data_IF_328996820480
#
_entry.id   IF_328996820480
#
_cell.length_a   1.000
_cell.length_b   1.000
_cell.length_c   1.000
_cell.angle_alpha   90.00
_cell.angle_beta   90.00
_cell.angle_gamma   90.00
#
_symmetry.space_group_name_H-M   'P 1'
#
loop_
_entity.id
_entity.type
_entity.pdbx_description
1 polymer ?
#
# COMPACT_ATOMS: atom_id res chain seq x y z
N UNK A 1 24.71 1.31 19.77
CA UNK A 1 23.70 0.92 19.78
C UNK A 1 23.26 0.68 17.84
N UNK A 2 22.43 -0.57 17.46
CA UNK A 2 21.92 -0.54 16.23
C UNK A 2 21.53 0.10 15.72
N UNK A 3 21.53 1.43 14.81
CA UNK A 3 20.47 2.03 14.42
C UNK A 3 18.94 1.60 14.19
N UNK A 4 18.24 2.01 14.44
CA UNK A 4 16.62 1.63 14.05
C UNK A 4 16.89 1.71 12.67
N UNK A 5 15.96 0.78 11.60
CA UNK A 5 15.39 0.87 10.47
C UNK A 5 14.60 1.89 9.99
N UNK A 6 15.33 2.91 9.22
CA UNK A 6 14.11 4.23 8.54
C UNK A 6 12.97 3.66 7.79
N UNK A 7 12.11 4.89 8.11
CA UNK A 7 10.16 4.36 7.46
C UNK A 7 10.57 5.47 6.83
N UNK A 8 10.04 4.79 5.49
CA UNK A 8 9.65 5.64 3.92
C UNK A 8 7.85 5.60 3.54
N UNK A 9 7.75 6.79 3.79
CA UNK A 9 6.34 6.36 3.35
C UNK A 9 6.45 7.33 1.81
N UNK A 10 4.99 6.64 1.21
CA UNK A 10 5.48 7.07 -0.67
C UNK A 10 3.93 7.14 -0.70
N UNK A 11 3.72 8.46 -0.87
CA UNK A 11 1.98 8.59 -2.29
C UNK A 11 2.20 9.07 -3.70
N UNK A 12 1.55 8.83 -4.18
CA UNK A 12 1.02 9.69 -5.59
C UNK A 12 -0.21 10.65 -5.66
N UNK A 13 -0.67 11.33 -6.32
CA UNK A 13 -1.34 12.12 -6.81
C UNK A 13 -1.58 12.26 -7.58
N UNK A 14 -3.13 12.55 -8.85
CA UNK A 14 -3.61 12.91 -9.93
C UNK A 14 -3.72 14.41 -9.53
N UNK A 15 -3.71 15.05 -10.64
CA UNK A 15 -3.77 16.82 -10.96
C UNK A 15 -5.11 17.15 -10.65
N UNK A 16 -6.31 16.04 -10.59
CA UNK A 16 -7.55 16.23 -10.44
C UNK A 16 -7.94 16.22 -9.16
N UNK A 17 -7.19 15.64 -7.80
CA UNK A 17 -7.17 15.40 -7.02
C UNK A 17 -6.58 16.68 -5.63
N UNK A 18 -6.00 17.43 -5.85
CA UNK A 18 -5.60 18.53 -5.08
C UNK A 18 -5.93 18.93 -4.07
N UNK A 19 -7.59 19.26 -3.87
CA UNK A 19 -8.40 19.39 -3.13
C UNK A 19 -8.61 18.46 -2.18
N UNK A 20 -8.15 16.71 -2.51
CA UNK A 20 -7.99 16.04 -1.84
C UNK A 20 -6.39 15.53 -1.08
N UNK A 21 -6.00 15.74 -1.78
CA UNK A 21 -4.60 15.44 -1.36
C UNK A 21 -4.14 17.03 -0.29
N UNK A 22 -4.55 18.09 -0.20
CA UNK A 22 -4.44 19.04 0.27
C UNK A 22 -4.64 18.62 1.79
N UNK A 23 -5.99 18.16 2.51
CA UNK A 23 -6.30 17.85 3.72
C UNK A 23 -5.18 16.41 3.95
N UNK A 24 -5.48 15.62 2.76
CA UNK A 24 -4.55 14.22 3.22
C UNK A 24 -2.67 14.58 3.34
N UNK A 25 -2.45 15.51 3.12
CA UNK A 25 -1.28 15.89 3.53
C UNK A 25 -1.47 16.82 5.15
N UNK A 26 -2.40 16.96 5.18
CA UNK A 26 -2.45 17.76 6.63
C UNK A 26 -2.18 16.62 7.57
N UNK A 27 -3.21 15.44 7.56
CA UNK A 27 -3.19 14.71 8.43
C UNK A 27 -1.96 14.08 8.19
N UNK A 28 -1.43 13.31 7.12
CA UNK A 28 0.13 12.58 7.25
C UNK A 28 1.20 13.51 8.04
N UNK A 29 1.56 14.89 7.77
CA UNK A 29 2.17 15.81 8.31
C UNK A 29 1.91 15.55 10.03
N UNK A 30 0.49 15.85 10.64
CA UNK A 30 0.05 15.64 12.07
C UNK A 30 0.53 14.39 12.70
N UNK A 31 1.15 13.27 11.68
CA UNK A 31 1.17 11.65 12.39
C UNK A 31 2.58 12.03 13.79
N UNK A 32 1.93 11.32 14.27
CA UNK A 32 2.72 10.68 15.99
C UNK A 32 3.92 9.69 15.09
N UNK A 33 5.39 10.53 15.31
CA UNK A 33 6.26 9.75 15.30
C UNK A 33 6.45 8.29 15.65
N UNK A 34 7.39 7.39 15.25
CA UNK A 34 7.63 6.22 16.58
C UNK A 34 8.94 6.56 17.99
N UNK A 35 8.74 6.49 19.01
CA UNK A 35 9.27 6.66 20.26
C UNK A 35 10.40 6.36 20.04
N UNK A 36 10.92 5.70 19.04
CA UNK A 36 12.66 5.44 19.05
C UNK A 36 13.49 6.34 18.26
N UNK A 37 12.81 7.25 17.75
CA UNK A 37 13.47 8.65 16.95
C UNK A 37 14.24 7.75 15.87
N UNK A 38 13.65 6.56 15.31
CA UNK A 38 14.15 6.33 13.94
C UNK A 38 13.65 7.56 12.69
N UNK A 39 14.64 7.51 11.56
CA UNK A 39 13.92 8.73 10.38
C UNK A 39 12.88 8.04 10.10
N UNK A 40 11.75 9.37 9.80
CA UNK A 40 11.15 8.81 8.99
C UNK A 40 10.93 9.84 8.30
N UNK A 41 10.45 9.65 6.78
CA UNK A 41 10.51 10.66 5.82
C UNK A 41 9.03 10.07 4.94
N UNK A 42 8.42 11.46 4.57
CA UNK A 42 6.96 11.23 3.54
C UNK A 42 8.21 11.68 2.46
N UNK A 43 7.20 11.11 0.91
CA UNK A 43 7.53 11.41 -0.54
C UNK A 43 6.31 11.54 -1.34
N UNK A 44 6.26 12.68 -1.89
CA UNK A 44 4.80 12.54 -2.70
C UNK A 44 5.77 12.89 -4.07
N UNK A 45 5.28 11.24 -5.18
CA UNK A 45 5.06 11.28 -6.36
C UNK A 45 4.52 11.87 -7.21
N UNK A 46 4.97 12.64 -7.97
CA UNK A 46 4.08 13.42 -9.37
C UNK A 46 4.34 13.20 -10.59
N UNK A 47 3.41 13.60 -11.50
CA UNK A 47 4.27 13.84 -12.74
C UNK A 47 3.40 14.49 -13.43
N UNK A 48 4.35 14.57 -14.73
CA UNK A 48 3.88 15.90 -15.69
C UNK A 48 2.93 15.40 -17.15
N UNK A 49 3.05 14.04 -16.91
CA UNK A 49 2.56 13.26 -18.29
C UNK A 49 1.52 13.03 -17.56
N UNK A 50 0.19 12.66 -18.78
CA UNK A 50 -0.88 11.93 -18.29
C UNK A 50 -0.90 10.88 -18.14
N UNK A 51 -2.12 10.00 -17.56
CA UNK A 51 -1.87 8.73 -17.06
C UNK A 51 -3.63 8.26 -16.86
N UNK A 52 -4.41 7.50 -17.64
CA UNK A 52 -5.98 7.30 -17.03
C UNK A 52 -6.44 8.63 -16.83
N UNK A 53 -7.05 8.66 -15.68
CA UNK A 53 -7.43 10.18 -15.29
C UNK A 53 -6.58 11.51 -15.06
N UNK A 54 -5.72 10.99 -14.77
CA UNK A 54 -4.52 12.18 -14.56
C UNK A 54 -4.12 12.89 -16.10
N UNK A 55 -4.33 14.15 -16.02
CA UNK A 55 -3.94 14.92 -16.95
C UNK A 55 -2.38 15.60 -17.21
N UNK A 56 -1.77 14.92 -15.72
CA UNK A 56 -0.68 15.34 -14.95
C UNK A 56 -0.34 16.62 -14.94
N UNK A 57 0.43 17.04 -14.01
CA UNK A 57 0.73 18.91 -13.10
C UNK A 57 1.79 19.25 -13.96
N UNK A 58 0.99 20.25 -14.71
CA UNK A 58 2.21 21.66 -15.20
C UNK A 58 3.10 21.93 -14.47
N UNK A 59 2.89 22.46 -13.18
CA UNK A 59 3.95 22.83 -12.32
C UNK A 59 3.46 22.39 -11.10
N UNK A 60 4.06 22.59 -9.51
CA UNK A 60 4.50 22.42 -8.61
C UNK A 60 3.30 23.53 -7.75
N UNK A 61 2.22 22.86 -7.34
CA UNK A 61 1.55 23.57 -6.98
C UNK A 61 1.75 24.52 -5.64
N UNK A 62 1.31 25.76 -5.48
CA UNK A 62 1.50 26.89 -4.20
C UNK A 62 0.90 26.18 -2.93
N UNK A 63 0.70 25.24 -2.82
CA UNK A 63 -0.12 24.92 -1.39
C UNK A 63 1.15 23.71 -0.84
N UNK A 64 2.02 22.71 -2.10
CA UNK A 64 2.90 21.53 -1.50
C UNK A 64 4.21 22.84 -1.45
N UNK A 65 4.61 23.80 -1.98
CA UNK A 65 5.73 24.80 -1.62
C UNK A 65 5.16 24.75 -0.25
N UNK A 66 4.39 25.79 -0.23
CA UNK A 66 4.58 26.08 1.32
C UNK A 66 4.19 24.92 2.46
N UNK A 67 3.94 23.32 2.00
CA UNK A 67 4.09 22.10 3.21
C UNK A 67 5.72 21.98 2.99
N UNK A 68 6.03 21.72 1.83
CA UNK A 68 7.79 21.22 1.99
C UNK A 68 8.70 22.09 2.52
N UNK A 69 8.22 23.55 2.71
CA UNK A 69 8.50 24.60 3.51
C UNK A 69 8.59 24.79 5.24
N UNK A 70 7.48 24.14 5.31
CA UNK A 70 7.23 24.07 6.50
C UNK A 70 7.64 23.00 7.56
N UNK A 71 6.98 21.96 6.45
CA UNK A 71 7.64 20.65 7.00
C UNK A 71 9.70 20.46 7.53
N UNK A 72 10.40 20.98 6.58
CA UNK A 72 11.41 21.45 6.49
C UNK A 72 11.58 22.22 8.18
N UNK A 73 11.61 22.92 8.74
CA UNK A 73 11.56 23.82 10.04
C UNK A 73 10.97 23.51 10.79
N UNK A 74 10.54 22.56 11.20
CA UNK A 74 9.53 22.01 12.12
C UNK A 74 10.11 20.62 12.67
N UNK A 75 9.39 19.93 13.82
CA UNK A 75 10.15 18.82 14.78
C UNK A 75 9.55 17.57 13.92
N UNK A 76 8.65 17.94 13.22
CA UNK A 76 7.70 16.82 12.66
C UNK A 76 8.15 16.07 11.39
N UNK A 77 7.03 15.59 10.67
CA UNK A 77 7.43 14.75 9.85
C UNK A 77 7.92 15.58 7.99
N UNK A 78 9.22 15.30 7.74
CA UNK A 78 9.69 15.90 6.65
C UNK A 78 9.30 15.60 5.08
N UNK A 79 8.50 16.51 4.47
CA UNK A 79 7.83 16.59 3.18
C UNK A 79 9.37 16.48 2.27
N UNK A 80 9.01 15.47 1.20
CA UNK A 80 9.70 15.51 0.07
C UNK A 80 8.72 15.38 -1.06
N UNK A 81 9.24 16.21 -2.72
CA UNK A 81 8.34 16.10 -3.44
C UNK A 81 9.12 15.95 -5.15
N UNK A 82 9.25 14.55 -5.54
CA UNK A 82 9.40 14.63 -6.50
C UNK A 82 8.70 14.20 -7.95
N UNK A 83 9.68 14.60 -9.10
CA UNK A 83 8.53 14.14 -10.39
C UNK A 83 9.01 12.75 -10.46
N UNK A 84 7.85 12.04 -11.51
CA UNK A 84 8.40 10.78 -12.01
C UNK A 84 7.78 10.59 -13.51
N UNK A 85 7.92 9.78 -14.11
CA UNK A 85 7.18 9.22 -15.25
C UNK A 85 5.63 8.29 -14.93
N UNK A 86 4.61 8.84 -15.29
CA UNK A 86 3.06 8.44 -14.94
C UNK A 86 3.20 6.64 -15.22
N UNK A 87 3.12 6.20 -14.02
CA UNK A 87 2.56 4.82 -14.18
C UNK A 87 1.48 4.61 -12.93
N UNK A 88 0.69 5.05 -13.25
CA UNK A 88 -0.38 4.99 -11.81
C UNK A 88 -0.31 4.82 -10.78
N UNK A 89 -0.70 4.29 -10.22
CA UNK A 89 -0.65 3.74 -8.90
C UNK A 89 1.00 3.08 -8.12
N UNK A 90 1.56 2.49 -9.04
CA UNK A 90 2.72 2.25 -9.12
C UNK A 90 3.91 2.89 -8.57
N UNK A 91 3.16 4.29 -8.53
CA UNK A 91 4.35 5.66 -8.09
C UNK A 91 4.28 5.81 -6.83
N UNK A 92 3.39 5.01 -5.34
CA UNK A 92 3.29 4.99 -4.29
C UNK A 92 4.97 4.79 -3.80
N UNK A 93 4.73 3.48 -4.70
CA UNK A 93 6.27 2.97 -3.85
C UNK A 93 7.34 2.56 -4.66
N UNK A 94 7.39 2.04 -6.13
CA UNK A 94 8.00 2.01 -7.17
C UNK A 94 9.91 3.48 -7.34
N UNK A 95 9.19 4.53 -7.69
CA UNK A 95 10.10 5.33 -7.55
C UNK A 95 10.79 5.86 -6.21
N UNK A 96 10.16 5.43 -4.96
CA UNK A 96 10.57 5.42 -3.75
C UNK A 96 11.53 3.81 -3.72
N UNK A 97 11.72 2.92 -3.83
CA UNK A 97 12.38 1.83 -4.54
C UNK A 97 13.88 1.83 -5.28
N UNK A 98 13.52 2.46 -6.27
CA UNK A 98 14.91 3.31 -7.31
C UNK A 98 15.59 4.00 -6.42
N UNK A 99 14.70 4.88 -5.20
CA UNK A 99 15.47 6.36 -4.94
C UNK A 99 16.77 5.69 -3.67
N UNK A 100 16.41 4.52 -2.81
CA UNK A 100 17.15 3.88 -1.93
C UNK A 100 18.24 3.57 -2.45
N UNK A 101 19.07 4.65 -1.41
CA UNK A 101 20.52 4.43 -0.99
C UNK A 101 20.99 2.64 -0.73
N UNK A 102 22.31 2.25 -1.28
CA UNK A 102 22.52 0.99 -0.73
C UNK A 102 22.97 1.02 1.12
N UNK A 103 23.02 1.87 1.60
CA UNK A 103 23.31 2.03 3.01
C UNK A 103 21.85 2.11 3.99
N UNK A 104 20.43 2.92 3.05
CA UNK A 104 19.17 2.55 3.26
C UNK A 104 18.77 1.30 3.28
N UNK A 105 19.26 0.90 1.84
CA UNK A 105 19.04 -0.55 1.72
C UNK A 105 19.20 -1.89 2.38
N UNK A 106 20.44 -1.67 2.86
CA UNK A 106 21.49 -2.26 3.89
C UNK A 106 20.29 -2.41 5.33
N UNK A 107 19.92 -1.79 5.64
CA UNK A 107 18.99 -1.05 6.96
C UNK A 107 17.85 -1.79 7.21
N UNK A 108 17.07 -2.28 5.73
CA UNK A 108 16.13 -3.00 5.60
C UNK A 108 14.95 -2.49 5.57
N UNK A 109 15.00 -0.97 5.37
CA UNK A 109 13.28 0.08 5.51
C UNK A 109 12.29 -0.06 5.47
N UNK A 110 11.41 0.24 6.31
CA UNK A 110 9.54 -0.06 6.50
C UNK A 110 9.36 0.99 5.37
N UNK A 111 8.67 0.49 4.27
CA UNK A 111 8.24 1.15 3.35
C UNK A 111 6.83 1.05 3.38
N UNK A 112 6.15 2.10 3.52
CA UNK A 112 4.64 2.02 3.59
C UNK A 112 3.74 3.47 2.40
N UNK A 113 2.97 2.56 2.10
CA UNK A 113 1.96 3.18 1.28
C UNK A 113 0.81 3.82 1.50
N UNK A 114 0.73 5.53 0.96
CA UNK A 114 -0.75 5.89 1.18
C UNK A 114 -1.31 6.73 0.03
N UNK A 115 -2.50 7.11 0.15
CA UNK A 115 -3.54 7.44 -0.74
C UNK A 115 -3.41 8.55 -0.84
N UNK A 116 -3.94 9.77 -1.73
CA UNK A 116 -4.33 10.87 -1.87
C UNK A 116 -5.88 11.68 -1.36
N UNK A 117 -6.83 10.71 -1.06
CA UNK A 117 -7.87 10.92 -0.92
C UNK A 117 -8.10 10.10 0.59
N UNK A 118 -7.15 9.84 1.13
CA UNK A 118 -7.54 9.18 2.76
C UNK A 118 -7.37 10.64 4.04
N UNK A 119 -8.13 10.68 5.25
CA UNK A 119 -7.85 11.35 6.16
C UNK A 119 -7.60 10.33 7.63
N UNK A 120 -6.03 10.25 7.65
CA UNK A 120 -5.14 9.25 8.37
C UNK A 120 -6.17 9.65 10.11
N UNK A 121 -5.91 9.08 10.98
CA UNK A 121 -5.91 9.10 12.40
C UNK A 121 -4.24 9.42 12.88
N UNK A 122 -4.67 10.45 13.58
CA UNK A 122 -3.02 10.65 14.21
C UNK A 122 -1.79 9.53 14.48
N UNK A 123 -2.54 8.56 14.96
CA UNK A 123 -1.52 7.23 15.26
C UNK A 123 -1.19 6.29 14.61
N UNK A 124 -1.76 6.63 12.96
CA UNK A 124 -1.90 5.49 12.23
C UNK A 124 -0.32 4.86 11.64
N UNK A 125 0.79 6.24 11.73
CA UNK A 125 1.86 5.22 11.60
C UNK A 125 2.49 4.61 13.02
N UNK A 126 2.19 4.69 13.93
CA UNK A 126 2.93 4.32 14.87
C UNK A 126 1.86 3.00 14.93
N UNK A 127 0.38 2.46 14.36
CA UNK A 127 -0.01 1.36 14.15
C UNK A 127 0.82 0.62 13.45
N UNK A 128 1.42 0.86 12.36
CA UNK A 128 1.52 0.25 11.06
C UNK A 128 2.77 -0.25 11.23
N UNK A 129 3.97 0.45 12.35
CA UNK A 129 4.82 0.62 12.60
C UNK A 129 4.74 -0.53 13.61
N UNK A 130 4.43 -0.67 14.89
CA UNK A 130 4.06 -1.38 15.95
C UNK A 130 3.72 -3.05 15.33
N UNK A 131 2.50 -2.88 14.67
CA UNK A 131 2.63 -4.20 13.99
C UNK A 131 3.17 -5.06 13.32
N UNK A 132 4.48 -3.93 12.11
CA UNK A 132 4.94 -4.63 12.25
C UNK A 132 6.22 -5.76 12.63
N UNK A 133 6.50 -4.54 13.86
CA UNK A 133 7.53 -5.48 14.47
C UNK A 133 6.63 -6.46 15.29
N UNK A 134 5.62 -6.39 15.75
CA UNK A 134 5.22 -7.34 16.49
C UNK A 134 5.03 -8.68 15.34
N UNK A 135 4.44 -8.37 13.95
CA UNK A 135 4.57 -9.22 13.66
C UNK A 135 5.23 -9.82 12.22
N UNK A 136 6.61 -9.69 11.97
CA UNK A 136 7.62 -9.53 11.05
C UNK A 136 7.30 -9.79 9.52
N UNK A 137 5.91 -9.24 9.54
CA UNK A 137 5.48 -9.60 8.50
C UNK A 137 4.62 -8.26 7.46
N UNK A 138 3.98 -8.52 6.15
CA UNK A 138 3.31 -7.23 5.55
C UNK A 138 1.87 -6.68 6.39
N UNK A 139 1.71 -5.53 6.73
CA UNK A 139 0.72 -5.05 8.06
C UNK A 139 0.19 -4.34 6.43
N UNK A 140 -1.24 -4.36 6.57
CA UNK A 140 -2.14 -3.52 6.17
C UNK A 140 -3.18 -3.02 7.14
N UNK A 141 -3.95 -2.28 6.87
CA UNK A 141 -5.23 -2.28 7.17
C UNK A 141 -6.29 -2.64 7.32
N UNK A 142 -6.40 -2.41 5.15
CA UNK A 142 -7.77 -3.13 4.85
C UNK A 142 -7.02 -4.40 3.61
N UNK A 143 -7.80 -5.18 3.37
CA UNK A 143 -7.41 -6.47 2.64
C UNK A 143 -8.22 -7.22 2.68
N UNK A 144 -8.54 -8.46 2.01
CA UNK A 144 -8.76 -9.83 1.78
C UNK A 144 -8.26 -11.04 1.84
N UNK A 145 -9.01 -12.15 2.14
CA UNK A 145 -8.40 -13.11 2.29
C UNK A 145 -8.74 -14.14 0.91
N UNK A 146 -8.10 -14.86 -0.14
CA UNK A 146 -8.33 -15.55 -0.95
C UNK A 146 -8.85 -16.77 -0.23
N UNK A 147 -9.62 -17.19 -0.76
CA UNK A 147 -10.40 -18.62 -0.31
C UNK A 147 -9.79 -19.46 -1.34
N UNK A 148 -9.68 -21.22 -1.19
CA UNK A 148 -9.41 -21.74 -1.71
C UNK A 148 -10.50 -22.83 -1.74
N UNK A 149 -10.78 -23.84 -3.26
CA UNK A 149 -11.76 -24.54 -2.84
C UNK A 149 -11.14 -25.94 -4.07
N UNK A 150 -11.00 -27.13 -3.40
CA UNK A 150 -10.53 -28.34 -4.73
C UNK A 150 -8.95 -27.64 -5.03
N UNK A 151 -8.18 -27.06 -4.54
CA UNK A 151 -7.02 -26.38 -4.65
C UNK A 151 -6.81 -25.03 -5.78
N UNK A 152 -7.81 -24.37 -6.20
CA UNK A 152 -7.90 -23.51 -7.18
C UNK A 152 -8.48 -22.49 -6.09
N UNK A 153 -7.82 -20.83 -6.28
CA UNK A 153 -8.58 -19.65 -6.22
C UNK A 153 -9.92 -19.49 -6.10
N UNK A 154 -11.00 -19.52 -5.64
CA UNK A 154 -12.43 -19.23 -5.75
C UNK A 154 -12.03 -17.41 -6.36
N UNK A 155 -13.19 -17.21 -6.85
CA UNK A 155 -13.18 -15.60 -7.34
C UNK A 155 -13.07 -14.21 -6.44
N UNK A 156 -12.56 -13.53 -7.13
CA UNK A 156 -12.08 -12.27 -5.55
C UNK A 156 -13.33 -12.02 -5.32
N UNK A 157 -14.63 -12.16 -5.84
CA UNK A 157 -16.08 -11.59 -5.01
C UNK A 157 -16.13 -12.58 -3.95
N UNK A 158 -15.69 -13.60 -4.00
CA UNK A 158 -15.59 -14.60 -2.66
C UNK A 158 -14.87 -14.61 -1.81
N UNK A 159 -13.52 -13.70 -1.69
CA UNK A 159 -12.99 -13.61 -0.62
C UNK A 159 -13.40 -13.48 0.72
N UNK A 160 -12.84 -13.86 1.58
CA UNK A 160 -13.29 -12.79 2.66
C UNK A 160 -12.98 -11.21 3.09
N UNK A 161 -13.77 -10.49 3.68
CA UNK A 161 -14.11 -9.04 3.40
C UNK A 161 -14.01 -8.57 4.79
N UNK A 162 -15.04 -9.87 5.72
CA UNK A 162 -15.75 -9.08 6.92
C UNK A 162 -15.48 -10.52 8.16
N UNK A 163 -14.18 -10.77 8.34
CA UNK A 163 -13.44 -12.15 9.01
C UNK A 163 -12.18 -11.64 9.81
N UNK A 164 -12.80 -12.35 11.28
CA UNK A 164 -11.56 -12.71 12.14
C UNK A 164 -10.65 -13.04 11.52
N UNK A 165 -10.27 -14.20 10.72
CA UNK A 165 -9.18 -14.48 10.23
C UNK A 165 -8.22 -13.79 9.49
N UNK A 166 -8.95 -12.46 9.19
CA UNK A 166 -7.91 -11.54 8.81
C UNK A 166 -6.81 -10.81 9.63
N UNK A 167 -7.34 -10.85 10.78
CA UNK A 167 -6.32 -10.50 11.92
C UNK A 167 -5.20 -11.54 12.41
N UNK A 168 -5.20 -12.11 11.87
CA UNK A 168 -3.98 -13.45 11.51
C UNK A 168 -3.02 -12.89 10.72
N UNK A 169 -1.40 -13.41 10.64
CA UNK A 169 -0.51 -13.68 9.50
C UNK A 169 -0.99 -14.62 8.85
N UNK A 170 -1.47 -14.41 7.16
CA UNK A 170 -1.36 -15.71 6.26
C UNK A 170 -0.93 -14.96 5.02
N UNK A 171 -0.33 -16.18 4.29
CA UNK A 171 0.13 -15.95 2.56
C UNK A 171 -1.27 -15.83 2.26
N UNK A 172 -2.06 -16.47 1.97
CA UNK A 172 -3.63 -16.16 1.57
C UNK A 172 -4.16 -14.17 1.91
N UNK A 173 -3.78 -14.05 2.73
CA UNK A 173 -4.21 -12.35 3.18
C UNK A 173 -3.88 -11.57 2.14
N UNK A 174 -4.31 -10.61 1.24
CA UNK A 174 -4.15 -10.14 -0.09
C UNK A 174 -4.16 -8.38 0.79
N UNK A 175 -3.32 -7.70 1.08
CA UNK A 175 -3.78 -6.35 1.16
C UNK A 175 -3.86 -5.60 0.38
N UNK A 176 -4.97 -4.51 0.34
CA UNK A 176 -5.66 -3.82 -0.36
C UNK A 176 -5.13 -2.16 -0.27
N UNK A 177 -4.69 -1.43 -1.09
CA UNK A 177 -3.58 -0.08 -1.11
C UNK A 177 -4.29 1.03 -0.41
N UNK A 178 -5.59 0.62 0.24
CA UNK A 178 -6.36 1.71 0.88
C UNK A 178 -6.32 1.91 2.73
N UNK A 179 -5.87 2.94 2.90
CA UNK A 179 -5.65 2.76 4.04
C UNK A 179 -3.78 2.72 4.97
N UNK A 180 -3.08 2.45 3.44
CA UNK A 180 -1.93 2.13 3.61
C UNK A 180 -1.61 0.74 3.96
N UNK A 181 -0.95 0.42 3.23
CA UNK A 181 0.33 -0.44 3.33
C UNK A 181 1.60 -0.71 3.94
N UNK A 182 1.76 -1.34 5.04
CA UNK A 182 3.52 -1.48 5.02
C UNK A 182 4.24 -2.92 5.10
N UNK A 183 5.69 -2.81 4.09
CA UNK A 183 6.28 -3.44 3.86
C UNK A 183 8.00 -3.82 4.13
N UNK A 184 8.61 -4.67 4.60
CA UNK A 184 10.10 -4.47 5.05
C UNK A 184 11.08 -4.46 3.61
N UNK A 185 12.09 -3.96 3.34
CA UNK A 185 12.45 -3.92 1.51
C UNK A 185 12.61 -5.70 1.54
N UNK A 186 13.16 -6.66 2.36
CA UNK A 186 13.69 -7.46 2.41
C UNK A 186 12.44 -8.37 1.78
N UNK A 187 10.98 -8.38 2.40
CA UNK A 187 9.48 -8.71 1.86
C UNK A 187 9.45 -9.08 0.72
N UNK A 188 9.91 -7.95 0.11
CA UNK A 188 9.49 -7.57 -1.48
C UNK A 188 10.90 -8.26 -2.66
N UNK A 189 10.31 -9.22 -3.23
CA UNK A 189 11.32 -9.90 -4.01
C UNK A 189 12.11 -8.45 -5.10
N UNK A 190 13.01 -8.64 -5.49
CA UNK A 190 13.50 -7.62 -6.24
C UNK A 190 13.42 -7.36 -7.75
N UNK A 191 12.37 -8.33 -8.52
CA UNK A 191 11.72 -8.05 -9.70
C UNK A 191 10.55 -6.97 -9.65
N UNK A 192 10.42 -6.80 -8.68
CA UNK A 192 8.89 -5.82 -8.13
C UNK A 192 9.11 -4.41 -8.35
N UNK A 193 10.20 -4.08 -8.92
CA UNK A 193 10.75 -3.11 -9.37
C UNK A 193 10.45 -2.54 -10.68
N UNK A 194 10.08 -4.09 -11.56
CA UNK A 194 10.05 -3.85 -13.13
C UNK A 194 9.10 -3.58 -13.36
N UNK A 195 8.85 -2.07 -13.73
CA UNK A 195 7.43 -1.33 -13.89
C UNK A 195 6.63 -2.07 -15.20
N UNK A 196 7.35 -2.14 -16.44
CA UNK A 196 6.91 -2.62 -17.57
C UNK A 196 6.85 -3.97 -17.14
N UNK A 197 7.13 -5.07 -16.48
CA UNK A 197 6.33 -6.37 -16.11
C UNK A 197 5.01 -6.31 -15.45
N UNK A 198 5.47 -5.30 -14.63
CA UNK A 198 4.25 -4.94 -13.50
C UNK A 198 2.93 -4.32 -14.12
N UNK A 199 3.21 -3.14 -15.41
CA UNK A 199 2.21 -3.05 -16.33
C UNK A 199 1.55 -4.02 -17.06
N UNK A 200 2.50 -5.14 -17.69
CA UNK A 200 2.20 -5.62 -18.81
C UNK A 200 1.41 -7.40 -17.87
N UNK A 201 1.83 -7.37 -16.81
CA UNK A 201 0.94 -8.54 -15.77
C UNK A 201 -0.38 -8.16 -15.10
N UNK A 202 0.36 -7.07 -14.42
CA UNK A 202 -1.18 -6.37 -13.11
C UNK A 202 -1.64 -5.82 -13.33
N UNK A 203 -1.00 -4.58 -14.67
CA UNK A 203 -2.03 -3.24 -15.18
C UNK A 203 -2.26 -2.40 -14.27
N UNK A 204 -3.23 -2.26 -13.26
CA UNK A 204 -3.05 -0.89 -12.43
C UNK A 204 -3.52 -1.32 -11.27
N UNK A 205 -3.81 -2.75 -11.03
CA UNK A 205 -3.93 -3.85 -9.67
C UNK A 205 -2.12 -3.44 -8.76
N UNK A 206 -1.99 -2.39 -8.23
CA UNK A 206 -0.51 -2.27 -7.96
C UNK A 206 -0.55 -3.69 -6.47
N UNK A 207 -1.74 -3.91 -5.83
CA UNK A 207 -1.70 -4.71 -4.74
C UNK A 207 -1.26 -5.82 -5.26
N UNK A 208 -2.02 -6.81 -5.91
CA UNK A 208 -1.74 -7.49 -6.65
C UNK A 208 -0.15 -7.92 -7.13
N UNK A 209 0.24 -7.06 -7.61
CA UNK A 209 1.86 -7.16 -8.09
C UNK A 209 2.59 -6.84 -6.93
N UNK A 210 2.45 -6.38 -6.00
CA UNK A 210 3.10 -6.32 -4.67
C UNK A 210 3.10 -7.29 -3.91
N UNK A 211 1.48 -8.35 -4.26
CA UNK A 211 0.82 -9.19 -3.16
C UNK A 211 2.01 -10.93 -4.10
N UNK A 212 1.81 -10.61 -5.45
CA UNK A 212 2.91 -11.58 -6.31
C UNK A 212 4.31 -11.51 -5.79
N UNK A 213 4.85 -10.49 -5.44
CA UNK A 213 6.18 -10.30 -4.85
C UNK A 213 6.28 -11.02 -3.47
N UNK A 214 5.51 -10.61 -2.33
CA UNK A 214 5.48 -11.40 -1.27
C UNK A 214 5.06 -12.66 -1.38
N UNK A 215 5.01 -13.03 -2.35
CA UNK A 215 4.79 -14.31 -2.49
C UNK A 215 5.90 -15.26 -3.04
N UNK A 216 6.36 -14.80 -3.36
CA UNK A 216 8.09 -15.23 -3.93
C UNK A 216 8.44 -15.10 -2.91
N UNK A 217 8.89 -14.55 -2.06
CA UNK A 217 9.65 -14.37 -0.61
C UNK A 217 9.21 -15.27 0.78
N UNK A 218 7.77 -15.67 -0.02
CA UNK A 218 7.08 -16.46 1.24
C UNK A 218 6.81 -15.55 2.31
N UNK A 219 6.32 -14.35 2.20
CA UNK A 219 6.18 -13.29 3.27
C UNK A 219 4.13 -13.31 3.53
N UNK A 220 3.71 -13.69 4.82
CA UNK A 220 2.32 -13.36 4.56
C UNK A 220 1.96 -12.05 4.97
N UNK A 221 1.01 -11.83 4.89
CA UNK A 221 0.25 -10.56 5.45
C UNK A 221 -0.84 -10.25 6.51
N UNK A 222 -1.05 -9.50 7.55
CA UNK A 222 -2.15 -9.18 8.04
C UNK A 222 -2.96 -7.95 8.42
N UNK A 223 -3.91 -8.29 8.32
CA UNK A 223 -4.75 -6.80 8.18
C UNK A 223 -4.65 -6.40 9.58
N UNK A 224 -4.82 -5.08 10.31
CA UNK A 224 -5.64 -4.54 11.31
C UNK A 224 -6.81 -4.09 12.15
N UNK A 225 -7.71 -4.53 11.02
CA UNK A 225 -9.27 -3.89 10.68
C UNK A 225 -9.56 -5.73 10.24
N UNK A 226 -10.57 -5.76 10.39
CA UNK A 226 -11.58 -7.29 10.06
C UNK A 226 -12.66 -6.97 9.46
N UNK A 227 -13.01 -5.63 9.35
CA UNK A 227 -13.82 -5.37 8.37
C UNK A 227 -14.29 -3.59 7.66
N UNK A 228 -14.44 -4.01 6.59
CA UNK A 228 -14.36 -2.55 5.76
C UNK A 228 -15.45 -1.58 6.35
N UNK A 229 -15.95 -1.65 7.54
CA UNK A 229 -16.55 -0.98 8.16
C UNK A 229 -15.82 0.26 8.86
N UNK A 230 -14.38 0.01 9.19
CA UNK A 230 -13.38 0.49 10.29
C UNK A 230 -12.30 1.53 9.04
N UNK A 231 -12.68 1.38 8.03
CA UNK A 231 -11.83 2.52 7.05
C UNK A 231 -11.80 3.73 7.42
N UNK A 232 -10.74 4.16 7.12
CA UNK A 232 -10.70 5.89 7.38
C UNK A 232 -11.58 6.93 5.99
N UNK A 233 -11.68 8.10 6.93
CA UNK A 233 -12.41 9.13 6.12
C UNK A 233 -11.94 9.47 4.43
N UNK A 234 -12.38 8.56 3.75
CA UNK A 234 -12.41 8.52 1.99
C UNK A 234 -13.05 10.25 1.78
N UNK A 235 -11.97 10.97 1.00
CA UNK A 235 -12.29 12.40 0.44
C UNK A 235 -12.71 12.08 -0.90
N UNK A 236 -13.77 12.74 -1.93
CA UNK A 236 -14.30 13.08 -2.97
C UNK A 236 -12.45 13.96 -3.49
N UNK A 237 -12.80 13.90 -4.76
CA UNK A 237 -11.72 14.91 -5.39
C UNK A 237 -11.54 16.25 -5.10
N UNK A 238 -12.67 16.93 -4.77
CA UNK A 238 -13.01 18.45 -4.18
C UNK A 238 -12.25 18.39 -2.43
N UNK A 239 -12.02 17.29 -2.29
CA UNK A 239 -11.54 17.13 -0.83
C UNK A 239 -12.44 17.00 0.37
N UNK A 240 -14.11 17.00 -0.26
CA UNK A 240 -15.18 16.89 1.23
C UNK A 240 -15.34 15.51 1.48
N UNK A 241 -15.35 15.38 2.64
CA UNK A 241 -15.20 13.95 3.30
C UNK A 241 -16.53 13.21 2.72
N UNK A 242 -16.50 11.84 2.83
CA UNK A 242 -17.51 10.62 2.12
C UNK A 242 -17.77 10.17 3.05
N UNK A 243 -19.38 9.82 3.31
CA UNK A 243 -19.87 9.12 4.10
C UNK A 243 -20.42 8.24 3.62
N UNK A 244 -20.13 6.82 3.40
CA UNK A 244 -21.03 5.65 3.43
C UNK A 244 -22.37 5.39 3.75
N UNK A 245 -23.29 5.37 3.05
CA UNK A 245 -24.33 5.08 3.53
C UNK A 245 -25.66 6.37 3.07
N UNK A 246 -24.96 7.56 2.76
CA UNK A 246 -25.60 8.73 2.86
C UNK A 246 -26.10 8.53 1.22
N UNK A 247 -27.12 9.27 0.61
CA UNK A 247 -28.11 9.08 -0.49
C UNK A 247 -27.82 10.69 -0.96
N UNK A 248 -27.09 10.36 -2.23
CA UNK A 248 -26.77 11.50 -2.89
C UNK A 248 -25.44 12.27 -2.80
N UNK A 249 -24.50 11.21 -1.99
CA UNK A 249 -23.06 11.57 -1.88
C UNK A 249 -22.59 10.57 -3.73
N UNK A 250 -21.75 11.29 -4.69
CA UNK A 250 -20.72 10.13 -5.05
C UNK A 250 -19.88 9.18 -4.42
N UNK A 251 -20.54 8.01 -4.96
CA UNK A 251 -19.65 7.20 -4.11
C UNK A 251 -18.52 7.62 -4.76
N UNK A 252 -17.08 7.81 -4.12
CA UNK A 252 -15.65 8.06 -5.10
C UNK A 252 -15.66 7.48 -6.43
N UNK A 253 -15.01 7.80 -7.17
CA UNK A 253 -14.76 7.28 -8.62
C UNK A 253 -13.49 6.92 -8.30
N UNK A 254 -13.42 5.92 -7.04
CA UNK A 254 -12.32 4.55 -7.07
C UNK A 254 -11.89 4.09 -8.62
N UNK A 255 -10.80 4.33 -9.03
CA UNK A 255 -10.53 3.81 -10.60
C UNK A 255 -10.95 2.40 -10.53
N UNK A 256 -10.76 1.35 -9.82
CA UNK A 256 -11.56 0.09 -9.18
C UNK A 256 -13.24 0.31 -10.34
N UNK A 257 -13.97 1.45 -9.83
CA UNK A 257 -15.29 1.16 -10.78
C UNK A 257 -15.24 1.79 -11.94
N UNK A 258 -14.41 2.36 -12.40
CA UNK A 258 -14.51 2.97 -13.69
C UNK A 258 -13.29 2.17 -15.04
N UNK A 259 -13.14 1.42 -14.13
CA UNK A 259 -11.62 0.72 -15.39
C UNK A 259 -12.64 -1.35 -14.90
N UNK A 260 -12.27 -1.66 -13.82
CA UNK A 260 -13.01 -3.05 -13.75
C UNK A 260 -14.14 -3.57 -13.46
N UNK A 261 -14.97 -3.21 -15.39
CA UNK A 261 -16.00 -4.04 -15.59
C UNK A 261 -15.60 -6.02 -15.25
N UNK A 262 -16.76 -6.29 -14.41
CA UNK A 262 -17.20 -7.86 -14.76
C UNK A 262 -15.25 -8.56 -14.50
N UNK A 263 -15.02 -8.84 -13.36
CA UNK A 263 -13.90 -10.00 -13.39
C UNK A 263 -12.32 -9.35 -13.47
N UNK A 264 -12.13 -8.20 -13.78
CA UNK A 264 -10.91 -7.68 -14.43
C UNK A 264 -9.75 -8.17 -12.93
N UNK A 265 -9.81 -8.40 -11.79
CA UNK A 265 -9.20 -8.67 -10.67
C UNK A 265 -8.67 -10.45 -10.86
N UNK A 266 -9.76 -10.76 -11.13
CA UNK A 266 -10.05 -12.73 -11.15
C UNK A 266 -8.37 -12.70 -12.31
N UNK A 267 -8.68 -11.53 -13.55
CA UNK A 267 -8.03 -12.09 -14.61
C UNK A 267 -6.40 -11.63 -14.50
N UNK A 268 -6.61 -10.75 -13.59
CA UNK A 268 -4.95 -10.25 -13.56
C UNK A 268 -4.46 -11.12 -11.99
N UNK A 269 -5.04 -11.52 -11.42
CA UNK A 269 -4.72 -12.59 -10.65
C UNK A 269 -4.19 -13.94 -11.20
N UNK A 270 -5.23 -14.18 -11.69
CA UNK A 270 -4.52 -15.23 -12.81
C UNK A 270 -3.36 -14.94 -13.44
N UNK A 271 -3.09 -14.21 -14.39
CA UNK A 271 -1.63 -13.77 -14.70
C UNK A 271 -0.80 -13.69 -13.92
N UNK A 272 -1.02 -13.09 -13.03
CA UNK A 272 -0.30 -13.12 -11.16
C UNK A 272 0.67 -14.22 -11.03
N UNK A 273 -0.37 -15.36 -10.67
CA UNK A 273 -0.26 -16.44 -10.90
C UNK A 273 0.82 -17.36 -11.53
N UNK A 274 0.12 -17.06 -12.60
CA UNK A 274 1.11 -17.87 -14.13
C UNK A 274 2.39 -17.13 -13.88
N UNK A 275 2.22 -15.96 -13.70
CA UNK A 275 3.79 -15.27 -13.61
C UNK A 275 4.81 -15.78 -12.26
N UNK A 276 3.99 -16.21 -11.15
CA UNK A 276 4.71 -16.58 -9.83
C UNK A 276 5.04 -17.88 -9.80
N UNK A 277 3.96 -19.11 -10.65
CA UNK A 277 4.62 -20.50 -11.58
C UNK A 277 5.65 -20.43 -12.12
N UNK A 278 6.14 -19.66 -12.85
CA UNK A 278 7.25 -19.53 -14.04
C UNK A 278 8.55 -19.17 -12.88
N UNK A 279 8.10 -17.95 -12.28
CA UNK A 279 9.15 -17.96 -11.49
C UNK A 279 9.76 -18.99 -10.26
N UNK A 280 8.92 -19.64 -9.78
CA UNK A 280 9.05 -20.80 -8.75
C UNK A 280 9.30 -21.98 -9.23
N UNK A 281 9.36 -22.94 -10.53
CA UNK A 281 9.79 -23.77 -10.68
C UNK A 281 8.66 -24.98 -10.78
N UNK A 282 7.89 -24.56 -9.94
CA UNK A 282 6.55 -25.68 -9.66
C UNK A 282 6.61 -26.24 -8.52
N UNK A 283 7.00 -25.78 -7.86
CA UNK A 283 7.36 -25.53 -5.55
C UNK A 283 6.46 -24.66 -4.85
N UNK A 284 5.86 -24.32 -5.67
CA UNK A 284 5.00 -23.00 -4.98
C UNK A 284 4.19 -23.23 -3.85
N UNK A 285 3.82 -24.57 -3.82
CA UNK A 285 2.88 -25.18 -2.75
C UNK A 285 3.71 -25.45 -1.66
N UNK A 286 4.66 -25.92 -1.61
CA UNK A 286 5.79 -26.71 -0.83
C UNK A 286 6.68 -25.78 -0.01
N UNK A 287 7.28 -24.91 -0.47
CA UNK A 287 7.85 -23.71 0.32
C UNK A 287 6.87 -23.05 0.93
N UNK A 288 5.57 -22.51 0.15
CA UNK A 288 5.03 -21.62 1.02
C UNK A 288 4.02 -22.43 2.03
N UNK A 289 4.15 -23.99 2.20
CA UNK A 289 2.98 -24.47 2.95
C UNK A 289 3.98 -24.92 4.68
N UNK A 290 5.56 -25.10 3.98
CA UNK A 290 6.64 -24.98 5.48
C UNK A 290 6.55 -23.79 5.89
N UNK A 291 6.46 -22.75 5.21
CA UNK A 291 6.74 -21.32 6.04
C UNK A 291 5.13 -21.10 6.69
N UNK A 292 4.43 -21.37 6.07
CA UNK A 292 3.34 -20.64 6.55
C UNK A 292 2.69 -21.67 7.88
N UNK A 293 3.82 -22.93 8.09
CA UNK A 293 3.75 -23.33 9.63
C UNK A 293 3.90 -22.40 10.57
N UNK A 294 5.27 -21.78 10.52
CA UNK A 294 6.01 -21.03 11.24
C UNK A 294 5.68 -19.89 11.71
N UNK A 295 4.51 -18.91 10.89
CA UNK A 295 3.52 -18.03 11.26
C UNK A 295 2.26 -18.59 12.08
N UNK A 296 1.75 -20.08 11.59
CA UNK A 296 0.33 -20.81 12.11
C UNK A 296 0.30 -20.05 13.78
N UNK A 297 1.57 -19.96 15.04
CA UNK A 297 1.75 -19.51 16.11
C UNK A 297 1.31 -18.26 16.12
N UNK A 298 1.54 -17.42 15.34
CA UNK A 298 1.37 -15.44 15.31
C UNK A 298 -0.21 -15.17 16.19
N UNK A 299 0.11 -14.77 17.25
CA UNK A 299 -1.54 -14.01 18.40
C UNK A 299 -2.10 -13.10 16.97
N UNK A 300 -3.41 -13.04 17.07
CA UNK A 300 -4.51 -11.87 16.10
C UNK A 300 -4.04 -10.43 17.12
N UNK A 301 -3.94 -9.56 15.69
CA UNK A 301 -4.05 -8.01 15.51
C UNK A 301 -5.20 -7.66 16.63
N UNK A 302 -5.86 -8.23 17.29
CA UNK A 302 -6.40 -7.84 18.65
C UNK A 302 -5.92 -6.68 19.29
N UNK A 303 -6.71 -5.21 19.69
CA UNK A 303 -5.93 -4.39 19.98
C UNK A 303 -5.34 -3.13 19.31
N UNK A 304 -4.61 -3.54 18.45
CA UNK A 304 -3.95 -2.55 17.40
C UNK A 304 -4.85 -1.07 16.50
#
# INVERSE_FOLDING_TARGET
>A
MSASAPVFIGLTSIRGRQAALKRTLDSLLAQQLPADGRPVELHLFLSREPYLLDPGFAALPGFLRRRIWRSRMGPGLGLQVHWTANWGPYRKLLPLLERLTPEQQALDPLLISADDDTLYPRDWLRRLVAAQERFGCVVAFRGRQMRLEEGSVLPYHDWWRNDERLLRPSLLTVPTGKDGIAYRLSQLDWRVRDVERALAIAGHADDLWFKTHTLLTGTPSVLLHHSMGQQFIELSSKGLSLQRGVRGQPIGQTLFLSINKRGGNDAVLADCLAYLQAQMGGELWSACGERCRTWAAAPAAEGL
#
